data_IF_617021112396
#
_entry.id   IF_617021112396
#
_cell.length_a   1.000
_cell.length_b   1.000
_cell.length_c   1.000
_cell.angle_alpha   90.00
_cell.angle_beta   90.00
_cell.angle_gamma   90.00
#
_symmetry.space_group_name_H-M   'P 1'
#
loop_
_entity.id
_entity.type
_entity.pdbx_description
1 polymer ?
#
# COMPACT_ATOMS: atom_id res chain seq x y z
N UNK A 1 13.88 9.14 5.95
CA UNK A 1 13.88 9.17 4.78
C UNK A 1 14.24 10.79 4.14
N UNK A 2 15.21 11.12 3.24
CA UNK A 2 15.59 12.05 2.51
C UNK A 2 13.90 12.62 1.87
N UNK A 3 13.04 12.16 1.49
CA UNK A 3 12.41 13.09 0.97
C UNK A 3 11.30 12.12 1.18
N UNK A 4 10.80 11.87 2.28
CA UNK A 4 9.90 11.09 3.12
C UNK A 4 8.93 10.62 2.67
N UNK A 5 7.62 10.51 2.50
CA UNK A 5 6.12 10.13 1.94
C UNK A 5 5.71 10.99 0.75
N UNK A 6 6.25 10.94 -0.79
CA UNK A 6 6.10 11.38 -1.81
C UNK A 6 4.57 10.93 -2.73
N UNK A 7 4.41 9.33 -2.09
CA UNK A 7 2.77 9.26 -2.76
C UNK A 7 1.69 10.03 -2.17
N UNK A 8 0.75 10.47 -2.93
CA UNK A 8 -0.26 11.16 -2.46
C UNK A 8 -1.50 10.81 -1.58
N UNK A 9 -1.77 9.72 -2.09
CA UNK A 9 -2.56 8.93 -1.02
C UNK A 9 -2.27 8.38 0.00
N UNK A 10 -0.63 8.03 0.15
CA UNK A 10 0.62 7.76 1.02
C UNK A 10 0.32 8.69 2.08
N UNK A 11 0.67 10.14 1.63
CA UNK A 11 0.39 11.19 2.56
C UNK A 11 -0.83 11.31 3.41
N UNK A 12 -1.89 11.63 2.26
CA UNK A 12 -2.83 11.35 2.73
C UNK A 12 -3.32 10.37 4.04
N UNK A 13 -3.48 9.11 4.15
CA UNK A 13 -3.26 8.10 4.97
C UNK A 13 -2.96 8.15 6.22
N UNK A 14 -1.19 8.94 5.98
CA UNK A 14 -0.61 9.18 6.91
C UNK A 14 -0.64 10.17 7.85
N UNK A 15 -1.25 11.22 7.59
CA UNK A 15 -2.05 12.43 8.06
C UNK A 15 -3.25 11.91 8.66
N UNK A 16 -3.85 11.26 8.11
CA UNK A 16 -4.96 10.81 8.80
C UNK A 16 -4.46 9.86 10.22
N UNK A 17 -3.67 9.03 10.16
CA UNK A 17 -3.15 7.54 11.23
C UNK A 17 -2.48 8.56 12.19
N UNK A 18 -1.74 9.74 11.75
CA UNK A 18 -1.01 10.04 12.87
C UNK A 18 -2.21 11.42 14.05
N UNK A 19 -3.19 11.83 13.03
CA UNK A 19 -4.37 12.83 13.67
C UNK A 19 -4.95 12.08 14.35
N UNK A 20 -5.28 10.89 14.36
CA UNK A 20 -6.13 9.90 14.84
C UNK A 20 -5.43 9.00 15.80
N UNK A 21 -4.26 9.01 15.83
CA UNK A 21 -3.20 7.47 16.69
C UNK A 21 -4.58 6.44 16.30
N UNK A 22 -4.67 5.79 15.10
CA UNK A 22 -5.32 5.10 14.68
C UNK A 22 -4.89 4.20 13.68
N UNK A 23 -4.86 2.59 13.36
CA UNK A 23 -4.88 1.73 12.08
C UNK A 23 -5.68 2.55 10.75
N UNK A 24 -4.84 2.45 9.34
CA UNK A 24 -5.64 2.80 8.19
C UNK A 24 -6.55 2.09 8.57
N UNK A 25 -7.53 2.78 8.43
CA UNK A 25 -9.22 2.36 8.11
C UNK A 25 -9.66 1.72 6.75
N UNK A 26 -8.32 1.96 5.56
CA UNK A 26 -8.38 1.00 4.49
C UNK A 26 -7.83 -0.30 4.84
N UNK A 27 -6.95 -0.45 5.31
CA UNK A 27 -6.57 -1.96 5.81
C UNK A 27 -7.47 -2.23 7.49
N UNK A 28 -8.21 -1.64 8.41
CA UNK A 28 -9.40 -2.03 9.31
C UNK A 28 -10.29 -2.93 8.32
N UNK A 29 -10.61 -2.25 7.46
CA UNK A 29 -12.08 -2.82 6.68
C UNK A 29 -11.53 -3.00 5.62
N UNK A 30 -10.47 -3.83 5.49
CA UNK A 30 -10.26 -4.29 3.88
C UNK A 30 -11.03 -5.76 3.48
N UNK A 31 -11.35 -6.48 4.33
CA UNK A 31 -12.54 -7.72 4.29
C UNK A 31 -14.02 -6.71 3.44
N UNK A 32 -14.37 -5.78 4.34
CA UNK A 32 -15.64 -5.57 3.89
C UNK A 32 -15.35 -4.40 2.82
N UNK A 33 -14.44 -4.30 2.56
CA UNK A 33 -14.26 -3.19 0.56
C UNK A 33 -14.10 -4.61 -0.24
N UNK A 34 -13.44 -5.69 0.25
CA UNK A 34 -13.31 -6.95 -0.87
C UNK A 34 -14.92 -7.54 -0.83
N UNK A 35 -15.59 -7.80 0.34
CA UNK A 35 -17.10 -8.08 -0.55
C UNK A 35 -17.69 -6.87 -1.80
N UNK A 36 -17.17 -5.38 -1.64
CA UNK A 36 -17.90 -4.47 -2.15
C UNK A 36 -17.47 -4.96 -3.72
N UNK A 37 -15.92 -4.61 -3.57
CA UNK A 37 -15.45 -5.37 -4.91
C UNK A 37 -15.68 -6.57 -5.74
N UNK A 38 -15.82 -7.25 -5.07
CA UNK A 38 -16.34 -8.87 -5.46
C UNK A 38 -17.47 -8.92 -6.24
N UNK A 39 -18.54 -8.13 -5.92
CA UNK A 39 -19.97 -7.58 -6.11
C UNK A 39 -19.63 -7.28 -7.63
N UNK A 40 -18.58 -6.32 -8.34
CA UNK A 40 -18.87 -5.58 -9.40
C UNK A 40 -17.63 -5.87 -10.17
N UNK A 41 -16.77 -7.01 -9.88
CA UNK A 41 -15.59 -7.66 -10.30
C UNK A 41 -14.55 -6.45 -10.78
N UNK A 42 -14.68 -6.06 -9.73
CA UNK A 42 -13.21 -4.95 -9.54
C UNK A 42 -12.06 -5.29 -9.28
N UNK A 43 -10.87 -4.93 -9.68
CA UNK A 43 -9.81 -5.37 -9.16
C UNK A 43 -8.70 -4.44 -8.61
N UNK A 44 -8.27 -4.92 -7.34
CA UNK A 44 -7.19 -4.07 -6.25
C UNK A 44 -5.93 -3.43 -7.72
N UNK A 45 -5.68 -2.75 -7.25
CA UNK A 45 -4.22 -1.93 -7.26
C UNK A 45 -4.40 -1.77 -5.91
N UNK A 46 -3.26 -3.00 -5.19
CA UNK A 46 -2.60 -2.54 -3.94
C UNK A 46 -1.30 -1.53 -4.08
N UNK A 47 -1.78 0.05 -3.76
CA UNK A 47 -1.00 0.83 -3.70
C UNK A 47 0.36 1.14 -3.07
N UNK A 48 1.56 1.46 -3.29
CA UNK A 48 2.74 1.68 -2.86
C UNK A 48 2.83 3.26 -2.08
N UNK A 49 2.45 3.34 -1.05
CA UNK A 49 1.80 4.31 -0.51
C UNK A 49 3.09 4.64 0.39
N UNK A 50 4.32 3.60 0.84
CA UNK A 50 5.85 4.09 1.36
C UNK A 50 6.37 3.79 0.03
N UNK A 51 6.48 3.87 -1.34
CA UNK A 51 7.38 4.14 -2.22
C UNK A 51 8.29 5.11 -2.01
N UNK A 52 9.76 5.06 -2.54
CA UNK A 52 10.75 5.85 -2.53
C UNK A 52 10.46 6.89 -3.57
N UNK A 53 11.01 8.16 -2.90
CA UNK A 53 10.77 9.09 -3.90
C UNK A 53 12.24 9.93 -4.27
N UNK A 54 13.08 9.31 -4.03
CA UNK A 54 15.12 9.19 -3.86
C UNK A 54 15.46 7.97 -4.07
N UNK A 55 16.74 7.64 -5.26
CA UNK A 55 17.40 6.98 -4.60
C UNK A 55 17.94 6.74 -3.66
N UNK A 56 17.96 7.63 -2.99
CA UNK A 56 18.59 7.54 -1.09
C UNK A 56 17.78 6.70 -0.46
N UNK A 57 16.47 6.94 -0.61
CA UNK A 57 15.40 5.85 0.14
C UNK A 57 14.86 4.56 -0.33
N UNK A 58 15.52 4.42 -1.34
CA UNK A 58 15.05 3.14 -2.41
C UNK A 58 15.78 1.88 -1.48
N UNK A 59 14.75 1.03 -1.49
CA UNK A 59 14.60 -0.69 -1.00
C UNK A 59 14.82 -0.27 0.54
N UNK A 60 14.52 0.51 1.05
CA UNK A 60 14.33 1.16 2.94
C UNK A 60 13.25 0.02 3.24
N UNK A 61 13.31 0.36 4.67
CA UNK A 61 12.41 -0.82 5.56
C UNK A 61 11.18 -0.42 5.39
N UNK A 62 10.87 0.94 5.32
CA UNK A 62 9.72 1.00 5.00
C UNK A 62 8.67 1.27 3.95
N UNK A 63 9.52 0.97 2.68
CA UNK A 63 8.71 0.21 1.64
C UNK A 63 8.72 -1.24 1.87
N UNK A 64 9.70 -1.92 2.25
CA UNK A 64 9.38 -3.62 2.23
C UNK A 64 8.87 -3.91 3.21
N UNK A 65 8.17 -3.10 4.22
CA UNK A 65 7.00 -3.40 5.21
C UNK A 65 5.71 -3.26 4.77
N UNK A 66 5.71 -1.88 4.07
CA UNK A 66 4.21 -2.36 3.05
C UNK A 66 4.18 -3.36 2.17
N UNK A 67 5.46 -3.36 1.30
CA UNK A 67 5.18 -4.51 0.39
C UNK A 67 4.72 -6.02 0.36
N UNK A 68 5.62 -6.44 2.12
CA UNK A 68 4.89 -7.60 3.17
C UNK A 68 3.56 -7.04 3.73
N UNK A 69 3.04 -5.94 4.29
CA UNK A 69 1.88 -6.14 3.78
C UNK A 69 0.99 -6.23 2.96
N UNK A 70 1.38 -5.82 2.06
CA UNK A 70 0.59 -5.92 0.19
C UNK A 70 0.65 -7.56 0.08
N UNK A 71 1.52 -8.02 0.62
CA UNK A 71 1.41 -9.73 0.34
C UNK A 71 0.74 -10.29 0.97
N UNK A 72 0.39 -9.39 2.60
CA UNK A 72 -0.83 -10.23 3.13
C UNK A 72 -2.23 -9.97 2.89
N UNK A 73 -2.31 -8.70 2.34
CA UNK A 73 -3.53 -8.38 1.70
C UNK A 73 -4.32 -9.04 0.41
N UNK A 74 -3.19 -8.97 -0.32
CA UNK A 74 -3.19 -10.17 -1.71
C UNK A 74 -3.84 -11.30 -1.40
N UNK A 75 -3.52 -12.00 -0.07
CA UNK A 75 -3.84 -13.44 -0.22
C UNK A 75 -5.34 -13.22 0.33
N UNK A 76 -5.54 -12.07 1.56
CA UNK A 76 -6.63 -12.03 2.13
C UNK A 76 -7.96 -11.99 0.64
N UNK A 77 -7.78 -11.22 -0.52
CA UNK A 77 -8.41 -10.50 -1.47
C UNK A 77 -9.26 -11.52 -2.10
N UNK A 78 -7.65 -12.51 -2.26
CA UNK A 78 -8.03 -13.88 -2.88
C UNK A 78 -9.36 -14.86 -2.35
N UNK A 79 -9.12 -14.81 -0.94
CA UNK A 79 -9.92 -15.53 -0.08
C UNK A 79 -11.75 -14.65 -0.40
N UNK A 80 -11.96 -13.77 -1.06
CA UNK A 80 -12.79 -13.51 -1.08
C UNK A 80 -12.82 -13.37 -2.90
N UNK A 81 -12.24 -14.06 -3.81
CA UNK A 81 -12.27 -14.05 -4.73
C UNK A 81 -11.80 -12.84 -5.99
N UNK A 82 -11.67 -12.00 -5.20
CA UNK A 82 -11.00 -10.68 -6.00
C UNK A 82 -9.67 -10.45 -6.71
N UNK A 83 -9.40 -10.18 -7.39
CA UNK A 83 -8.60 -10.25 -8.46
C UNK A 83 -7.56 -8.60 -7.94
N UNK A 84 -6.07 -9.09 -7.99
CA UNK A 84 -5.01 -7.92 -7.24
C UNK A 84 -4.08 -7.98 -8.60
N UNK A 85 -3.54 -6.23 -8.14
CA UNK A 85 -2.40 -6.15 -8.65
C UNK A 85 -1.39 -5.51 -7.77
N UNK A 86 -0.05 -5.38 -7.61
CA UNK A 86 0.61 -5.02 -6.48
C UNK A 86 1.32 -3.46 -7.31
N UNK A 87 0.94 -2.62 -6.48
CA UNK A 87 1.84 -1.37 -6.86
C UNK A 87 3.17 -1.47 -6.85
N UNK A 88 4.43 -0.82 -7.68
CA UNK A 88 6.14 -1.45 -7.50
C UNK A 88 6.71 0.50 -6.99
N UNK A 89 7.82 0.05 -6.66
CA UNK A 89 8.21 1.18 -6.23
C UNK A 89 8.72 2.41 -7.21
N UNK A 90 9.15 3.84 -6.66
CA UNK A 90 9.62 4.80 -7.25
C UNK A 90 11.01 5.11 -7.85
N UNK A 91 11.41 5.93 -7.28
CA UNK A 91 13.18 6.04 -7.43
C UNK A 91 13.95 4.87 -7.08
N UNK A 92 14.51 3.92 -7.94
CA UNK A 92 15.11 2.72 -7.48
C UNK A 92 16.59 2.94 -8.40
N UNK A 93 17.83 2.50 -7.89
CA UNK A 93 18.97 3.00 -9.00
C UNK A 93 19.26 1.26 -9.76
N UNK A 94 19.53 1.31 -10.61
CA UNK A 94 19.75 0.04 -11.64
C UNK A 94 20.69 -1.59 -10.80
N UNK A 95 20.92 -1.19 -9.33
CA UNK A 95 22.30 -2.32 -8.49
C UNK A 95 21.21 -2.94 -7.34
N UNK A 96 20.09 -2.16 -7.47
CA UNK A 96 19.30 -2.35 -6.20
C UNK A 96 18.20 -3.57 -6.22
#
# INVERSE_FOLDING_TARGET
>A
RKTGIVSRGGSIMAAWCLAHHKESFLYEHFEELCEILATYDVTYSLGDGLRPGSIADANDEAQFAELRTLGELNTIAKRFGVQTMIEGPGHVPMHK
#
